data_IF_760710244570
#
_entry.id   IF_760710244570
#
_cell.length_a   1.000
_cell.length_b   1.000
_cell.length_c   1.000
_cell.angle_alpha   90.00
_cell.angle_beta   90.00
_cell.angle_gamma   90.00
#
_symmetry.space_group_name_H-M   'P 1'
#
loop_
_entity.id
_entity.type
_entity.pdbx_description
1 polymer ?
#
# COMPACT_ATOMS: atom_id res chain seq x y z
N UNK A 1 1.49 -15.04 5.30
CA UNK A 1 1.24 -13.86 4.47
C UNK A 1 0.93 -12.31 5.33
N UNK A 2 1.78 -11.31 4.93
CA UNK A 2 1.25 -10.27 5.56
C UNK A 2 0.94 -9.00 4.37
N UNK A 3 0.09 -8.28 5.00
CA UNK A 3 -0.55 -6.87 4.21
C UNK A 3 -0.17 -5.54 4.70
N UNK A 4 0.40 -4.67 3.55
CA UNK A 4 0.44 -3.99 4.03
C UNK A 4 -0.22 -2.86 3.64
N UNK A 5 -1.44 -1.85 4.49
CA UNK A 5 -2.13 -1.05 3.88
C UNK A 5 -2.31 -0.04 4.51
N UNK A 6 -2.71 0.94 3.49
CA UNK A 6 -2.27 2.56 3.69
C UNK A 6 -3.88 3.13 2.79
N UNK A 7 -4.57 4.19 3.59
CA UNK A 7 -5.81 4.88 2.95
C UNK A 7 -5.18 6.14 3.00
N UNK A 8 -5.92 6.91 2.32
CA UNK A 8 -5.97 8.21 2.30
C UNK A 8 -6.46 8.95 0.94
N UNK A 9 -6.73 10.37 1.03
CA UNK A 9 -7.41 11.08 -0.16
C UNK A 9 -6.96 12.01 -0.96
N UNK A 10 -6.83 11.70 -1.84
CA UNK A 10 -6.92 12.41 -3.42
C UNK A 10 -7.10 14.05 -2.94
N UNK A 11 -6.11 15.29 -3.02
CA UNK A 11 -6.99 16.47 -2.88
C UNK A 11 -7.86 16.88 -4.37
N UNK A 12 -8.40 17.92 -3.99
CA UNK A 12 -9.42 18.89 -4.34
C UNK A 12 -8.46 18.48 -6.19
N UNK A 13 -9.25 17.90 -7.10
CA UNK A 13 -8.99 18.02 -8.70
C UNK A 13 -7.83 17.06 -9.22
N UNK A 14 -7.02 16.50 -7.77
CA UNK A 14 -6.32 15.58 -8.12
C UNK A 14 -6.74 14.04 -9.05
N UNK A 15 -6.70 13.71 -10.14
CA UNK A 15 -6.63 12.07 -10.42
C UNK A 15 -5.97 11.09 -10.08
N UNK A 16 -5.61 9.83 -10.24
CA UNK A 16 -5.28 8.72 -10.04
C UNK A 16 -3.91 8.70 -10.80
N UNK A 17 -4.67 9.39 -11.85
CA UNK A 17 -3.43 9.16 -13.24
C UNK A 17 -2.07 10.25 -12.81
N UNK A 18 -2.45 11.37 -12.64
CA UNK A 18 -1.51 12.06 -11.92
C UNK A 18 -0.80 11.80 -10.53
N UNK A 19 -1.77 11.44 -9.54
CA UNK A 19 -1.27 10.39 -8.25
C UNK A 19 -0.26 9.88 -8.43
N UNK A 20 -0.42 8.32 -9.88
CA UNK A 20 0.53 7.39 -9.92
C UNK A 20 1.57 7.48 -10.80
N UNK A 21 1.62 8.64 -11.82
CA UNK A 21 3.10 9.62 -12.01
C UNK A 21 3.96 9.53 -11.06
N UNK A 22 3.90 9.89 -9.81
CA UNK A 22 4.18 11.04 -8.48
C UNK A 22 4.54 10.07 -7.84
N UNK A 23 4.02 9.11 -7.36
CA UNK A 23 3.97 7.89 -6.80
C UNK A 23 5.33 6.51 -7.07
N UNK A 24 5.10 6.60 -8.19
CA UNK A 24 5.86 5.31 -8.56
C UNK A 24 7.43 5.46 -8.11
N UNK A 25 8.45 4.63 -7.61
CA UNK A 25 9.45 4.62 -6.89
C UNK A 25 10.64 4.91 -8.25
N UNK A 26 11.40 6.04 -7.49
CA UNK A 26 12.63 6.08 -8.88
C UNK A 26 14.00 5.35 -8.50
N UNK A 27 13.80 4.39 -7.39
CA UNK A 27 14.52 3.26 -7.21
C UNK A 27 13.96 2.08 -7.13
N UNK A 28 14.12 0.67 -7.59
CA UNK A 28 14.48 -0.50 -7.10
C UNK A 28 15.11 -0.76 -6.05
N UNK A 29 14.53 -1.34 -5.36
CA UNK A 29 15.33 -2.24 -3.86
C UNK A 29 15.35 -3.73 -4.35
N UNK A 30 16.59 -4.15 -4.29
CA UNK A 30 16.79 -5.77 -4.98
C UNK A 30 15.77 -6.15 -3.65
N UNK A 31 15.22 -7.44 -3.75
CA UNK A 31 14.73 -8.21 -2.25
C UNK A 31 13.62 -7.48 -2.12
N UNK A 32 12.69 -6.39 -2.66
CA UNK A 32 11.26 -5.93 -2.09
C UNK A 32 10.49 -7.17 -1.79
N UNK A 33 10.06 -7.15 -0.72
CA UNK A 33 9.24 -7.81 -0.23
C UNK A 33 7.82 -8.12 -1.22
N UNK A 34 7.31 -7.14 -1.14
CA UNK A 34 6.24 -6.21 -1.78
C UNK A 34 6.36 -6.23 -3.74
N UNK A 35 5.43 -7.50 -4.01
CA UNK A 35 5.74 -8.08 -5.12
C UNK A 35 4.56 -7.70 -5.66
N UNK A 36 3.51 -8.04 -5.04
CA UNK A 36 1.87 -7.11 -5.59
C UNK A 36 1.23 -6.12 -4.63
N UNK A 37 1.08 -4.72 -5.66
CA UNK A 37 0.48 -3.93 -4.92
C UNK A 37 -0.41 -3.40 -5.97
N UNK A 38 -1.81 -3.20 -4.96
CA UNK A 38 -3.17 -3.11 -5.47
C UNK A 38 -3.59 -1.39 -4.86
N UNK A 39 -3.60 -0.74 -6.24
CA UNK A 39 -4.24 0.49 -5.76
C UNK A 39 -5.61 0.47 -6.00
N UNK A 40 -7.11 0.96 -4.86
CA UNK A 40 -7.83 0.73 -4.94
C UNK A 40 -9.12 2.36 -5.05
N UNK A 41 -9.65 2.68 -5.66
CA UNK A 41 -10.53 3.86 -5.25
C UNK A 41 -11.77 3.16 -4.51
N UNK A 42 -11.97 3.94 -3.52
CA UNK A 42 -13.73 3.86 -3.32
C UNK A 42 -14.88 3.41 -4.17
N UNK A 43 -15.64 2.76 -4.64
CA UNK A 43 -16.74 3.03 -5.42
C UNK A 43 -17.62 4.49 -5.03
N UNK A 44 -17.73 4.48 -4.26
CA UNK A 44 -18.83 5.77 -3.37
C UNK A 44 -18.23 6.73 -3.42
N UNK A 45 -16.77 6.78 -3.35
CA UNK A 45 -15.50 8.24 -3.27
C UNK A 45 -14.26 8.15 -4.18
N UNK A 46 -14.33 8.39 -5.19
CA UNK A 46 -12.97 8.60 -6.02
C UNK A 46 -11.72 9.21 -5.70
N UNK A 47 -12.08 9.75 -4.14
CA UNK A 47 -10.95 10.57 -3.92
C UNK A 47 -10.42 9.97 -2.41
N UNK A 48 -10.73 8.63 -1.88
CA UNK A 48 -10.79 7.73 -1.03
C UNK A 48 -9.56 6.63 -1.58
N UNK A 49 -8.49 7.05 -1.72
CA UNK A 49 -7.39 5.77 -2.21
C UNK A 49 -6.92 5.05 -0.89
N UNK A 50 -7.29 3.54 -1.38
CA UNK A 50 -7.01 2.52 -0.60
C UNK A 50 -5.38 2.12 -1.60
N UNK A 51 -4.22 1.95 -0.89
CA UNK A 51 -3.62 0.70 -1.34
C UNK A 51 -2.95 -0.11 -0.32
N UNK A 52 -3.02 -1.51 -1.39
CA UNK A 52 -2.42 -2.79 -0.21
C UNK A 52 -1.21 -3.81 -1.05
N UNK A 53 -0.38 -3.61 -0.63
CA UNK A 53 0.84 -4.35 -0.85
C UNK A 53 0.74 -5.85 0.02
N UNK A 54 0.96 -6.76 -0.77
CA UNK A 54 0.92 -8.55 -0.67
C UNK A 54 2.04 -8.80 -0.22
N UNK A 55 2.41 -9.20 1.00
CA UNK A 55 4.15 -9.71 0.85
C UNK A 55 3.51 -11.32 1.31
N UNK A 56 4.36 -12.16 0.39
CA UNK A 56 3.80 -13.39 0.46
C UNK A 56 4.80 -14.61 1.58
N UNK A 57 6.07 -14.10 1.43
CA UNK A 57 7.01 -14.78 2.26
C UNK A 57 8.11 -14.45 2.96
N UNK A 58 7.09 -13.31 3.99
CA UNK A 58 7.80 -12.87 5.17
C UNK A 58 7.61 -12.49 6.78
N UNK A 59 8.46 -12.97 7.32
CA UNK A 59 8.21 -12.77 8.95
C UNK A 59 7.83 -11.70 9.32
N UNK A 60 6.94 -11.24 10.44
CA UNK A 60 6.87 -10.04 10.89
C UNK A 60 8.01 -9.43 11.19
N UNK A 61 9.17 -10.50 11.92
CA UNK A 61 10.24 -10.12 12.31
C UNK A 61 11.62 -9.52 11.28
N UNK A 62 10.68 -9.52 10.10
CA UNK A 62 11.70 -9.06 9.19
C UNK A 62 11.44 -7.41 8.98
N UNK A 63 10.28 -6.78 9.05
CA UNK A 63 9.83 -5.77 9.05
C UNK A 63 10.84 -4.59 8.94
N UNK A 64 11.01 -4.50 10.82
CA UNK A 64 12.40 -3.75 10.90
C UNK A 64 13.36 -3.29 9.89
N UNK A 65 13.91 -4.92 9.26
CA UNK A 65 15.13 -4.58 8.32
C UNK A 65 14.33 -3.66 6.96
N UNK A 66 13.32 -4.39 6.10
CA UNK A 66 12.36 -3.83 5.06
C UNK A 66 12.38 -1.96 5.23
N UNK A 67 11.87 -1.62 6.59
CA UNK A 67 11.48 -0.51 6.68
C UNK A 67 12.72 0.49 6.57
N UNK A 68 13.95 0.11 7.48
CA UNK A 68 15.31 0.69 7.18
C UNK A 68 15.68 0.52 5.89
N UNK A 69 15.58 -0.35 4.99
CA UNK A 69 15.74 -0.23 3.74
C UNK A 69 15.10 0.82 2.91
N UNK A 70 13.81 0.60 2.91
CA UNK A 70 12.62 1.32 2.16
C UNK A 70 12.55 2.82 2.50
N UNK A 71 12.99 3.08 3.91
CA UNK A 71 12.74 4.35 4.43
C UNK A 71 13.16 5.66 3.15
N UNK A 72 14.72 5.80 2.96
CA UNK A 72 15.07 6.85 2.11
C UNK A 72 13.92 6.75 1.20
N UNK A 73 13.84 5.69 0.15
CA UNK A 73 12.84 6.06 -1.47
C UNK A 73 11.45 5.75 -0.64
N UNK A 74 11.08 5.50 0.43
CA UNK A 74 9.48 6.38 1.15
C UNK A 74 9.69 7.54 1.20
N UNK A 75 10.53 8.26 1.47
CA UNK A 75 10.77 10.09 1.57
C UNK A 75 10.88 10.22 0.56
N UNK A 76 11.45 9.88 -0.47
CA UNK A 76 11.69 10.78 -1.23
C UNK A 76 10.32 10.90 -2.43
N UNK A 77 9.69 9.34 -2.06
CA UNK A 77 8.42 9.30 -2.85
C UNK A 77 7.41 10.42 -2.10
N UNK A 78 7.03 10.09 -1.13
CA UNK A 78 6.77 11.39 0.12
C UNK A 78 6.19 12.88 -0.35
N UNK A 79 7.94 13.03 -0.63
CA UNK A 79 7.99 14.49 -0.97
C UNK A 79 7.22 14.64 -2.37
N UNK A 80 7.51 13.85 -3.39
CA UNK A 80 6.51 13.84 -4.83
C UNK A 80 4.82 14.08 -4.53
N UNK A 81 4.56 13.48 -3.51
CA UNK A 81 3.36 12.97 -3.80
C UNK A 81 2.27 14.54 -2.57
N UNK A 82 3.38 14.60 -1.35
CA UNK A 82 2.98 15.28 -0.30
C UNK A 82 1.36 16.60 -0.75
N UNK A 83 1.48 16.99 -2.00
CA UNK A 83 0.94 17.99 -1.87
C UNK A 83 0.01 17.63 -3.19
N UNK A 84 -0.25 16.03 -3.22
CA UNK A 84 -1.56 15.51 -3.88
C UNK A 84 -2.18 14.76 -3.46
N UNK A 85 -1.83 14.72 -1.93
CA UNK A 85 -3.03 13.75 -0.85
C UNK A 85 -2.94 14.15 0.63
N UNK A 86 -3.78 13.59 1.70
CA UNK A 86 -4.03 13.73 2.23
C UNK A 86 -2.91 13.05 3.30
N UNK A 87 -2.78 13.01 4.80
CA UNK A 87 -2.43 12.10 5.47
C UNK A 87 -2.90 11.18 5.63
N UNK A 88 -2.46 10.21 5.46
CA UNK A 88 -3.38 8.96 5.52
C UNK A 88 -3.97 8.81 7.31
N UNK A 89 -4.87 8.14 6.68
CA UNK A 89 -5.77 7.78 7.81
C UNK A 89 -5.70 6.24 8.43
N UNK A 90 -4.91 5.12 7.48
CA UNK A 90 -4.91 4.27 8.20
C UNK A 90 -3.26 4.00 7.28
N UNK A 91 -2.25 3.53 8.51
CA UNK A 91 -1.11 3.00 7.31
C UNK A 91 -0.45 2.06 8.77
N UNK A 92 -0.82 0.35 7.98
CA UNK A 92 -0.24 -0.64 9.37
C UNK A 92 -0.10 -2.12 8.11
N UNK A 93 0.66 -2.51 9.00
CA UNK A 93 0.97 -4.14 8.30
C UNK A 93 0.04 -4.84 8.98
N UNK A 94 -0.51 -6.30 8.06
CA UNK A 94 -1.37 -7.09 9.01
C UNK A 94 -0.79 -8.68 8.96
N UNK A 95 -1.28 -9.23 9.70
CA UNK A 95 -0.83 -10.92 9.32
C UNK A 95 -1.99 -11.38 9.09
N UNK A 96 -2.28 -11.84 7.41
CA UNK A 96 -3.40 -12.78 7.49
C UNK A 96 -3.31 -14.20 8.44
N UNK A 97 -4.44 -13.99 9.08
CA UNK A 97 -4.51 -15.45 9.96
C UNK A 97 -5.90 -16.24 9.67
N UNK A 98 -6.63 -15.94 8.05
CA UNK A 98 -7.60 -17.07 7.81
C UNK A 98 -7.75 -16.25 6.10
N UNK A 99 -7.96 -17.55 5.66
CA UNK A 99 -8.67 -17.36 3.88
C UNK A 99 -9.69 -18.49 3.78
N UNK A 100 -10.74 -17.68 3.46
CA UNK A 100 -12.29 -18.01 3.08
C UNK A 100 -12.75 -17.77 2.03
N UNK A 101 -13.63 -18.91 1.44
CA UNK A 101 -13.96 -18.49 0.04
C UNK A 101 -16.09 -18.28 0.03
N UNK A 102 -16.41 -17.08 0.26
CA UNK A 102 -17.39 -17.19 0.24
C UNK A 102 -18.98 -17.40 -0.85
N UNK A 103 -18.15 -17.48 -1.34
CA UNK A 103 -18.91 -18.06 -2.99
C UNK A 103 -19.09 -19.39 -2.88
N UNK A 104 -18.52 -20.50 -1.89
CA UNK A 104 -18.77 -21.87 -1.67
C UNK A 104 -19.30 -22.33 -0.11
N UNK A 105 -20.30 -22.96 -0.15
CA UNK A 105 -20.48 -23.64 1.49
C UNK A 105 -19.41 -23.61 2.29
N UNK A 106 -19.80 -23.25 3.31
CA UNK A 106 -18.41 -23.27 4.57
C UNK A 106 -18.41 -24.29 5.20
N UNK A 107 -17.44 -24.89 5.43
CA UNK A 107 -17.24 -26.39 6.21
C UNK A 107 -16.29 -26.34 7.47
N UNK A 108 -16.51 -26.60 8.09
CA UNK A 108 -15.94 -26.66 9.59
C UNK A 108 -15.14 -28.35 9.54
#
# INVERSE_FOLDING_TARGET
MLIAALSRRLNDGVDYATFRKAWLPDEIVPGDPRTKVFSALNVEDPRELFTVALIENADPADIPAWMARLTPIEERRYERIRHLVSEPTLNAVYQVIAEDDLSQPITE
#
